data_IF_368986735930
#
_entry.id   IF_368986735930
#
_cell.length_a   1.000
_cell.length_b   1.000
_cell.length_c   1.000
_cell.angle_alpha   90.00
_cell.angle_beta   90.00
_cell.angle_gamma   90.00
#
_symmetry.space_group_name_H-M   'P 1'
#
loop_
_entity.id
_entity.type
_entity.pdbx_description
1 polymer ?
#
# COMPACT_ATOMS: atom_id res chain seq x y z
N UNK A 1 7.91 -48.47 -24.77
CA UNK A 1 8.91 -48.42 -24.85
C UNK A 1 9.56 -46.57 -25.46
N UNK A 2 9.26 -45.98 -24.79
CA UNK A 2 9.72 -44.78 -25.48
C UNK A 2 11.59 -44.26 -24.75
N UNK A 3 12.38 -43.85 -25.72
CA UNK A 3 13.54 -44.24 -25.63
C UNK A 3 14.32 -42.53 -25.02
N UNK A 4 15.09 -43.16 -24.40
CA UNK A 4 16.10 -42.23 -23.92
C UNK A 4 16.44 -40.98 -24.18
N UNK A 5 15.75 -39.20 -24.41
CA UNK A 5 15.77 -38.26 -25.29
C UNK A 5 16.94 -37.76 -24.14
N UNK A 6 18.10 -37.41 -24.62
CA UNK A 6 18.95 -36.61 -23.58
C UNK A 6 18.61 -35.19 -23.61
N UNK A 7 17.83 -35.39 -22.33
CA UNK A 7 17.56 -34.00 -21.53
C UNK A 7 19.23 -33.08 -21.50
N UNK A 8 19.65 -32.29 -22.02
CA UNK A 8 20.73 -31.15 -21.60
C UNK A 8 20.35 -31.03 -20.76
N UNK A 9 21.37 -30.52 -19.38
CA UNK A 9 21.22 -30.30 -18.14
C UNK A 9 20.60 -28.88 -18.29
N UNK A 10 19.66 -28.54 -17.48
CA UNK A 10 19.50 -27.35 -17.31
C UNK A 10 20.10 -26.34 -16.84
N UNK A 11 21.11 -25.39 -17.32
CA UNK A 11 22.04 -24.37 -16.75
C UNK A 11 21.16 -23.58 -16.11
N UNK A 12 21.87 -23.10 -14.79
CA UNK A 12 21.74 -22.14 -14.72
C UNK A 12 22.00 -20.52 -14.97
N UNK A 13 21.01 -19.99 -15.27
CA UNK A 13 20.95 -18.47 -15.79
C UNK A 13 22.32 -17.73 -14.90
N UNK A 14 22.68 -16.60 -16.12
CA UNK A 14 23.92 -16.00 -15.68
C UNK A 14 23.05 -14.49 -15.00
N UNK A 15 22.40 -14.77 -13.91
CA UNK A 15 21.89 -13.61 -13.21
C UNK A 15 22.91 -13.17 -11.81
N UNK A 16 22.93 -12.07 -11.34
CA UNK A 16 23.80 -12.13 -10.15
C UNK A 16 22.93 -12.61 -8.59
N UNK A 17 24.08 -13.19 -8.33
CA UNK A 17 23.82 -14.18 -6.73
C UNK A 17 24.47 -13.62 -5.41
N UNK A 18 24.98 -12.63 -5.83
CA UNK A 18 25.96 -12.31 -4.63
C UNK A 18 25.28 -11.69 -3.63
N UNK A 19 24.01 -10.85 -3.66
CA UNK A 19 23.45 -11.17 -2.52
C UNK A 19 22.59 -11.75 -1.20
N UNK A 20 22.47 -13.15 -2.00
CA UNK A 20 21.64 -14.19 -1.62
C UNK A 20 22.70 -14.82 0.10
N UNK A 21 22.02 -14.94 0.46
CA UNK A 21 22.73 -15.62 2.41
C UNK A 21 22.74 -17.08 2.09
N UNK A 22 23.67 -17.62 2.67
CA UNK A 22 23.91 -19.07 2.45
C UNK A 22 23.04 -19.47 3.83
N UNK A 23 22.64 -20.32 3.77
CA UNK A 23 21.61 -20.75 4.88
C UNK A 23 22.07 -21.18 6.09
N UNK A 24 22.22 -20.66 7.81
CA UNK A 24 22.89 -21.49 8.30
C UNK A 24 21.65 -23.03 8.72
N UNK A 25 21.27 -23.18 8.48
CA UNK A 25 20.59 -24.42 8.70
C UNK A 25 21.10 -25.90 7.70
N UNK A 26 21.49 -27.18 8.10
CA UNK A 26 22.08 -28.31 7.80
C UNK A 26 21.36 -29.06 6.71
N UNK A 27 19.88 -28.37 6.72
CA UNK A 27 18.50 -28.84 5.63
C UNK A 27 19.07 -27.43 3.98
N UNK A 28 19.99 -26.75 4.66
CA UNK A 28 19.89 -25.96 3.27
C UNK A 28 18.46 -25.57 2.63
N UNK A 29 18.15 -25.24 1.45
CA UNK A 29 17.26 -24.73 0.66
C UNK A 29 15.74 -25.28 1.33
N UNK A 30 16.10 -26.89 1.45
CA UNK A 30 15.42 -27.74 1.95
C UNK A 30 14.41 -27.61 3.06
N UNK A 31 15.60 -26.93 4.11
CA UNK A 31 14.97 -26.51 5.73
C UNK A 31 13.77 -25.64 5.44
N UNK A 32 13.78 -24.38 4.57
CA UNK A 32 12.94 -22.83 4.21
C UNK A 32 11.96 -23.42 3.92
N UNK A 33 10.56 -22.98 4.54
CA UNK A 33 9.22 -23.41 4.29
C UNK A 33 8.51 -21.76 3.57
N UNK A 34 9.47 -20.43 3.62
CA UNK A 34 8.80 -19.34 3.21
C UNK A 34 9.41 -18.86 2.15
N UNK A 35 8.52 -18.30 1.36
CA UNK A 35 8.80 -17.81 -0.07
C UNK A 35 10.01 -16.90 -0.14
N UNK A 36 9.74 -15.74 1.13
CA UNK A 36 11.02 -14.38 0.82
C UNK A 36 11.97 -15.24 1.27
N UNK A 37 12.33 -15.79 2.49
CA UNK A 37 13.67 -16.40 3.52
C UNK A 37 14.23 -17.19 2.14
N UNK A 38 13.14 -18.16 1.37
CA UNK A 38 13.86 -18.91 0.12
C UNK A 38 14.49 -18.13 -1.05
N UNK A 39 14.09 -17.22 -1.44
CA UNK A 39 14.03 -16.37 -2.18
C UNK A 39 15.29 -14.98 -2.02
N UNK A 40 15.58 -15.08 -1.10
CA UNK A 40 16.51 -14.25 -0.11
C UNK A 40 17.89 -15.44 0.10
N UNK A 41 17.82 -16.80 -0.19
CA UNK A 41 18.99 -17.59 -0.08
C UNK A 41 19.75 -18.27 -1.12
N UNK A 42 21.08 -18.96 -0.71
CA UNK A 42 21.71 -20.19 -1.33
C UNK A 42 21.66 -20.94 -0.48
N UNK A 43 22.01 -21.95 -1.29
CA UNK A 43 22.04 -23.30 -0.03
C UNK A 43 23.55 -23.60 0.87
N UNK A 44 23.35 -23.57 2.05
CA UNK A 44 24.09 -23.48 2.90
C UNK A 44 24.68 -24.84 3.38
N UNK A 45 24.02 -26.26 2.71
CA UNK A 45 24.82 -27.29 3.48
C UNK A 45 26.54 -26.99 3.54
N UNK A 46 26.98 -28.39 3.94
CA UNK A 46 28.47 -28.58 3.66
C UNK A 46 28.72 -29.74 2.54
N UNK A 47 27.88 -30.64 2.14
CA UNK A 47 27.82 -31.37 1.10
C UNK A 47 27.57 -30.66 -0.23
N UNK A 48 28.84 -30.86 -0.47
CA UNK A 48 28.52 -29.61 -2.11
C UNK A 48 27.35 -30.31 -3.13
N UNK A 49 27.27 -31.75 -3.07
CA UNK A 49 26.08 -32.36 -3.83
C UNK A 49 25.71 -33.60 -3.42
N UNK A 50 24.31 -33.92 -3.73
CA UNK A 50 23.56 -34.61 -3.47
C UNK A 50 23.01 -35.28 -4.52
N UNK A 51 22.95 -36.95 -4.69
CA UNK A 51 22.91 -37.78 -5.70
C UNK A 51 23.51 -37.40 -6.84
N UNK A 52 24.42 -36.47 -7.09
CA UNK A 52 25.74 -36.05 -8.05
C UNK A 52 25.05 -34.76 -8.30
N UNK A 53 24.17 -34.08 -7.96
CA UNK A 53 23.26 -32.80 -8.74
C UNK A 53 23.80 -31.88 -7.47
N UNK A 54 24.18 -30.91 -8.05
CA UNK A 54 24.48 -29.21 -6.96
C UNK A 54 24.10 -28.81 -6.00
N UNK A 55 24.54 -28.41 -5.10
CA UNK A 55 23.69 -28.26 -3.77
C UNK A 55 23.91 -26.90 -2.88
N UNK A 56 25.31 -27.51 -2.69
CA UNK A 56 25.96 -26.03 -2.09
C UNK A 56 26.57 -25.04 -2.41
N UNK A 57 25.68 -23.72 -1.99
CA UNK A 57 25.88 -22.55 -3.01
C UNK A 57 25.36 -22.16 -3.83
N UNK A 58 24.16 -23.33 -4.49
CA UNK A 58 22.91 -23.17 -5.24
C UNK A 58 21.85 -22.24 -4.69
N UNK A 59 21.63 -21.11 -5.76
CA UNK A 59 19.96 -19.82 -5.45
C UNK A 59 19.32 -21.31 -5.28
N UNK A 60 18.69 -21.06 -3.85
CA UNK A 60 17.28 -21.56 -3.44
C UNK A 60 15.92 -21.43 -4.69
N UNK A 61 15.39 -22.32 -4.74
CA UNK A 61 14.52 -22.12 -5.65
C UNK A 61 13.03 -22.71 -4.94
N UNK A 62 12.24 -21.68 -4.95
CA UNK A 62 10.52 -21.51 -4.30
C UNK A 62 9.67 -22.27 -5.31
N UNK A 63 9.18 -23.27 -4.43
CA UNK A 63 8.18 -24.20 -5.53
C UNK A 63 6.65 -23.72 -5.36
N UNK A 64 6.57 -22.89 -5.29
CA UNK A 64 5.10 -22.65 -5.84
C UNK A 64 4.38 -22.26 -4.34
N UNK A 65 4.52 -22.81 -3.11
CA UNK A 65 3.81 -22.81 -1.94
C UNK A 65 3.42 -24.14 -1.90
N UNK A 66 3.58 -25.33 -2.56
CA UNK A 66 3.75 -26.68 -2.79
C UNK A 66 5.04 -27.59 -2.76
N UNK A 67 4.88 -29.26 -2.44
CA UNK A 67 5.92 -29.15 -2.11
C UNK A 67 7.19 -29.25 -4.06
N UNK A 68 8.27 -29.37 -3.75
CA UNK A 68 8.52 -29.11 -5.19
C UNK A 68 8.87 -30.49 -5.56
N UNK A 69 8.85 -31.45 -5.70
CA UNK A 69 9.30 -33.03 -5.78
C UNK A 69 8.69 -34.33 -5.21
N UNK A 70 8.06 -35.39 -5.79
CA UNK A 70 7.50 -36.45 -5.23
C UNK A 70 8.69 -36.88 -3.97
N UNK A 71 7.58 -37.17 -2.91
CA UNK A 71 8.23 -38.02 -1.95
C UNK A 71 8.73 -36.61 -0.57
N UNK A 72 8.75 -35.76 -0.99
CA UNK A 72 9.15 -34.36 -0.04
C UNK A 72 8.29 -33.26 0.44
N UNK A 73 7.96 -33.05 1.38
CA UNK A 73 7.72 -32.04 2.09
C UNK A 73 8.29 -30.54 1.66
N UNK A 74 9.33 -30.52 1.15
CA UNK A 74 9.97 -29.20 0.93
C UNK A 74 9.41 -28.49 -0.13
N UNK A 75 9.05 -26.87 0.27
CA UNK A 75 8.97 -25.73 -0.70
C UNK A 75 9.64 -25.10 -0.88
N UNK A 76 11.19 -25.23 -1.31
CA UNK A 76 12.45 -24.77 -1.16
C UNK A 76 13.54 -25.63 -1.04
N UNK A 77 13.98 -26.05 -2.40
CA UNK A 77 15.46 -26.52 -3.28
C UNK A 77 16.02 -25.95 -3.53
N UNK A 78 17.02 -26.38 -3.63
CA UNK A 78 18.49 -25.66 -4.52
C UNK A 78 18.24 -26.22 -5.83
N UNK A 79 18.63 -25.03 -6.82
CA UNK A 79 18.45 -25.09 -8.52
C UNK A 79 18.87 -26.44 -9.15
N UNK A 80 19.83 -26.62 -8.89
CA UNK A 80 20.33 -28.19 -10.04
C UNK A 80 19.56 -29.05 -9.40
N UNK A 81 19.45 -29.43 -8.25
CA UNK A 81 18.71 -30.67 -7.57
C UNK A 81 16.97 -30.73 -7.85
N UNK A 82 16.54 -29.22 -8.03
CA UNK A 82 15.21 -29.25 -8.51
C UNK A 82 15.17 -29.15 -9.60
N UNK A 83 15.96 -28.34 -10.46
CA UNK A 83 15.60 -29.00 -12.28
C UNK A 83 15.94 -29.60 -13.10
N UNK A 84 17.11 -31.13 -12.13
CA UNK A 84 17.59 -31.87 -12.93
C UNK A 84 17.89 -33.16 -11.90
N UNK A 85 16.82 -32.99 -11.11
CA UNK A 85 16.41 -34.07 -10.24
C UNK A 85 15.79 -34.95 -10.79
N UNK A 86 14.83 -34.95 -11.80
CA UNK A 86 13.85 -35.88 -12.45
C UNK A 86 14.11 -37.01 -12.60
N UNK A 87 13.76 -38.34 -12.66
CA UNK A 87 14.22 -39.42 -13.30
C UNK A 87 15.54 -39.67 -12.65
N UNK A 88 16.30 -38.97 -11.58
CA UNK A 88 17.55 -39.28 -11.49
C UNK A 88 17.66 -39.43 -9.26
N UNK A 89 17.48 -37.86 -8.63
CA UNK A 89 17.05 -38.07 -7.61
C UNK A 89 15.40 -38.39 -7.03
N UNK A 90 14.43 -38.07 -7.68
CA UNK A 90 13.40 -38.15 -7.38
C UNK A 90 12.23 -38.08 -8.48
N UNK A 91 10.91 -38.79 -8.63
CA UNK A 91 10.25 -39.05 -10.04
C UNK A 91 10.05 -37.70 -10.52
N UNK A 92 9.52 -36.90 -9.84
CA UNK A 92 8.61 -35.50 -10.67
C UNK A 92 9.12 -34.55 -9.92
N UNK A 93 9.22 -33.53 -10.66
CA UNK A 93 9.69 -31.79 -10.34
C UNK A 93 8.27 -31.52 -10.70
N UNK A 94 7.92 -31.31 -9.17
CA UNK A 94 5.56 -30.90 -9.12
C UNK A 94 5.53 -29.30 -9.44
N UNK A 95 6.55 -27.89 -9.28
CA UNK A 95 6.32 -26.99 -9.50
C UNK A 95 6.80 -25.91 -10.68
N UNK A 96 6.77 -26.64 -11.80
CA UNK A 96 7.37 -26.64 -13.57
C UNK A 96 6.86 -25.26 -13.67
N UNK A 97 5.57 -24.66 -13.59
CA UNK A 97 4.90 -23.75 -14.26
C UNK A 97 5.53 -22.48 -13.20
N UNK A 98 5.26 -22.63 -12.06
CA UNK A 98 4.69 -22.06 -10.37
C UNK A 98 6.21 -21.87 -9.73
N UNK A 99 7.68 -22.20 -10.04
CA UNK A 99 8.90 -21.86 -9.04
C UNK A 99 9.20 -20.60 -9.55
N UNK A 100 9.68 -20.00 -8.76
CA UNK A 100 10.48 -18.96 -8.70
C UNK A 100 12.41 -19.25 -7.74
N UNK A 101 13.28 -19.33 -8.94
CA UNK A 101 14.42 -19.05 -8.05
C UNK A 101 15.29 -17.87 -7.42
N UNK A 102 15.89 -17.63 -6.34
CA UNK A 102 16.58 -16.82 -5.82
C UNK A 102 17.42 -15.85 -6.65
N UNK A 103 17.77 -14.74 -6.81
CA UNK A 103 18.64 -14.19 -7.75
C UNK A 103 18.60 -12.38 -7.31
N UNK A 104 19.63 -11.82 -8.01
CA UNK A 104 19.61 -10.76 -7.28
C UNK A 104 19.18 -9.54 -8.03
N UNK A 105 18.62 -8.59 -7.72
CA UNK A 105 18.28 -7.18 -8.93
C UNK A 105 18.63 -6.40 -8.48
N UNK A 106 19.13 -5.80 -8.89
CA UNK A 106 20.20 -4.11 -8.11
C UNK A 106 20.37 -4.17 -7.14
N UNK A 107 21.16 -5.37 -6.81
CA UNK A 107 21.88 -5.78 -5.59
C UNK A 107 20.54 -6.72 -4.07
N UNK A 108 19.10 -6.35 -4.37
CA UNK A 108 17.94 -7.08 -3.28
C UNK A 108 17.68 -7.96 -4.01
N UNK A 109 17.35 -9.27 -3.05
CA UNK A 109 17.23 -10.62 -3.51
C UNK A 109 15.53 -10.13 -4.59
N UNK A 110 15.34 -11.17 -5.33
CA UNK A 110 14.05 -10.73 -6.49
C UNK A 110 14.19 -12.66 -7.07
N UNK A 111 12.70 -12.53 -6.81
CA UNK A 111 11.99 -14.04 -7.75
C UNK A 111 12.61 -13.92 -9.27
N UNK A 112 13.09 -14.62 -9.53
CA UNK A 112 13.41 -15.18 -11.49
C UNK A 112 13.09 -16.62 -11.67
N UNK A 113 13.03 -16.87 -13.14
CA UNK A 113 12.90 -18.03 -13.85
C UNK A 113 13.80 -18.08 -14.48
N UNK A 114 13.91 -19.41 -15.90
CA UNK A 114 14.91 -19.19 -16.62
C UNK A 114 14.99 -17.95 -17.51
N UNK A 115 13.46 -17.63 -17.80
CA UNK A 115 13.26 -16.31 -18.54
C UNK A 115 13.57 -15.16 -18.13
N UNK A 116 13.34 -14.63 -17.16
CA UNK A 116 13.53 -13.42 -16.39
C UNK A 116 12.88 -13.31 -15.09
N UNK A 117 13.04 -12.39 -14.29
CA UNK A 117 12.22 -11.54 -13.43
C UNK A 117 11.23 -12.11 -13.29
N UNK A 118 10.79 -11.77 -11.75
CA UNK A 118 8.82 -12.15 -12.06
C UNK A 118 9.17 -10.99 -10.96
N UNK A 119 7.31 -10.45 -10.74
CA UNK A 119 6.96 -9.83 -9.48
C UNK A 119 6.03 -10.69 -8.63
N UNK A 120 5.41 -11.66 -9.35
CA UNK A 120 4.35 -12.78 -8.67
C UNK A 120 5.19 -13.66 -8.38
N UNK A 121 5.03 -13.88 -6.95
CA UNK A 121 5.57 -15.21 -6.45
C UNK A 121 4.36 -16.19 -6.44
N UNK A 122 4.55 -17.39 -6.74
CA UNK A 122 2.91 -18.08 -6.88
C UNK A 122 3.57 -18.75 -5.66
N UNK A 123 1.94 -18.89 -4.68
CA UNK A 123 2.20 -20.22 -3.40
C UNK A 123 2.68 -19.16 -2.47
N UNK A 124 3.26 -18.06 -2.61
CA UNK A 124 3.26 -17.04 -1.73
C UNK A 124 1.87 -17.25 -1.58
N UNK A 125 1.17 -17.29 -0.95
CA UNK A 125 -0.30 -16.83 -0.14
C UNK A 125 0.90 -15.73 0.09
N UNK A 126 0.24 -14.28 -0.30
CA UNK A 126 0.68 -13.19 0.33
C UNK A 126 0.59 -13.19 1.47
N UNK A 127 1.49 -13.80 2.32
CA UNK A 127 2.34 -12.67 3.19
C UNK A 127 2.21 -10.99 3.00
N UNK A 128 1.34 -10.79 3.42
CA UNK A 128 1.08 -9.96 4.37
C UNK A 128 2.07 -9.92 4.96
N UNK A 129 2.90 -9.11 4.91
CA UNK A 129 3.76 -9.12 5.32
C UNK A 129 3.46 -9.06 6.95
N UNK A 130 3.78 -9.54 8.38
CA UNK A 130 3.04 -9.03 8.99
C UNK A 130 2.58 -7.64 9.59
N UNK A 131 3.71 -6.93 9.02
CA UNK A 131 3.63 -5.21 8.91
C UNK A 131 3.37 -4.98 7.11
N UNK A 132 2.69 -5.16 6.20
CA UNK A 132 2.64 -4.91 4.87
C UNK A 132 2.60 -3.50 4.72
N UNK A 133 2.58 -2.79 5.60
CA UNK A 133 2.55 -1.23 6.03
C UNK A 133 4.09 -0.72 6.39
N UNK A 134 4.80 -1.44 6.29
CA UNK A 134 5.83 -1.21 6.71
C UNK A 134 6.91 -1.65 5.28
N UNK A 135 6.83 -0.72 4.71
CA UNK A 135 7.62 -0.01 3.43
C UNK A 135 8.81 0.24 3.04
N UNK A 136 9.45 1.14 3.88
CA UNK A 136 10.80 1.37 4.30
C UNK A 136 11.23 0.92 5.33
N UNK A 137 12.58 0.58 5.17
CA UNK A 137 13.73 -0.06 6.87
C UNK A 137 13.48 1.43 7.91
N UNK A 138 13.73 0.67 8.69
CA UNK A 138 13.92 1.59 10.08
C UNK A 138 15.48 2.16 9.73
N UNK A 139 15.30 3.57 9.67
CA UNK A 139 16.11 4.61 9.50
C UNK A 139 17.54 4.29 10.58
N UNK A 140 18.19 4.13 10.91
CA UNK A 140 19.91 4.40 11.15
C UNK A 140 21.04 5.11 11.16
N UNK A 141 21.27 5.16 12.31
CA UNK A 141 22.88 5.85 12.00
C UNK A 141 23.05 7.13 12.01
N UNK A 142 23.20 7.81 10.65
CA UNK A 142 23.22 9.38 10.86
C UNK A 142 21.66 9.94 10.38
N UNK A 143 20.99 8.88 9.84
CA UNK A 143 19.46 9.30 9.77
C UNK A 143 18.80 9.40 10.90
N UNK A 144 19.18 9.10 12.51
CA UNK A 144 19.29 9.18 13.79
C UNK A 144 19.62 10.05 14.38
N UNK A 145 20.61 11.08 13.66
CA UNK A 145 21.61 11.67 14.28
C UNK A 145 21.00 13.17 15.15
N UNK A 146 20.39 13.89 13.89
CA UNK A 146 19.32 15.18 14.12
C UNK A 146 18.66 14.95 15.05
N UNK A 147 18.10 13.70 15.65
CA UNK A 147 16.64 13.61 15.94
C UNK A 147 16.93 13.99 17.47
N UNK A 148 16.25 14.79 18.16
CA UNK A 148 15.94 15.08 19.23
C UNK A 148 15.33 14.23 20.39
N UNK A 149 16.06 13.85 21.49
CA UNK A 149 15.41 12.93 22.80
C UNK A 149 14.42 13.59 23.22
N UNK A 150 13.17 13.22 22.99
CA UNK A 150 11.82 13.61 23.37
C UNK A 150 11.64 13.27 25.04
N UNK A 151 12.12 13.74 26.19
CA UNK A 151 12.11 13.41 27.66
C UNK A 151 11.26 12.14 27.97
N UNK A 152 9.91 12.73 28.13
CA UNK A 152 8.42 12.06 27.82
C UNK A 152 8.39 11.56 27.02
N UNK A 153 8.93 10.81 26.11
CA UNK A 153 8.64 9.90 24.97
C UNK A 153 8.05 10.56 24.04
N UNK A 154 7.49 9.94 22.37
CA UNK A 154 6.99 9.93 21.38
C UNK A 154 5.63 10.40 21.74
N UNK A 155 5.24 9.52 22.51
CA UNK A 155 3.84 9.31 22.72
C UNK A 155 2.90 10.60 22.99
N UNK A 156 3.45 11.35 23.87
CA UNK A 156 2.80 13.22 24.55
C UNK A 156 2.90 13.65 23.35
N UNK A 157 4.03 13.69 22.24
CA UNK A 157 4.30 14.83 21.19
C UNK A 157 2.79 14.80 20.60
N UNK A 158 2.31 16.24 20.17
CA UNK A 158 0.82 15.89 19.14
C UNK A 158 1.01 16.80 18.50
N UNK A 159 2.30 17.29 17.62
CA UNK A 159 2.45 18.22 16.71
C UNK A 159 3.31 17.63 15.66
N UNK A 160 3.40 17.39 14.64
CA UNK A 160 3.57 16.51 13.28
C UNK A 160 5.14 17.06 13.09
N UNK A 161 5.86 18.03 13.23
CA UNK A 161 7.26 18.98 12.96
C UNK A 161 7.73 18.42 14.46
N UNK A 162 7.50 18.69 15.16
CA UNK A 162 8.04 17.83 16.89
C UNK A 162 8.24 16.44 16.84
N UNK A 163 6.95 15.54 16.31
CA UNK A 163 7.43 14.42 16.01
C UNK A 163 8.23 13.56 15.07
N UNK A 164 8.32 14.28 14.17
CA UNK A 164 9.21 13.89 12.43
C UNK A 164 10.60 14.52 13.34
N UNK A 165 10.92 15.34 14.15
CA UNK A 165 11.91 15.98 14.34
C UNK A 165 12.64 14.79 16.09
N UNK A 166 12.14 13.90 16.46
CA UNK A 166 11.86 13.16 17.74
C UNK A 166 12.18 11.96 17.31
N UNK A 167 13.29 11.38 18.50
CA UNK A 167 12.74 10.10 19.13
C UNK A 167 12.71 9.78 20.37
N UNK A 168 12.15 8.89 21.10
CA UNK A 168 11.66 8.45 21.72
C UNK A 168 12.61 8.63 23.64
N UNK A 169 12.67 9.22 23.88
CA UNK A 169 13.80 10.01 25.21
C UNK A 169 13.44 8.94 26.68
N UNK A 170 12.43 8.17 26.59
CA UNK A 170 12.08 7.63 28.16
C UNK A 170 13.36 6.64 28.30
N UNK A 171 13.13 6.58 29.84
CA UNK A 171 14.14 5.53 30.00
C UNK A 171 14.18 4.29 30.31
N UNK A 172 12.51 3.92 29.86
CA UNK A 172 12.04 2.71 29.89
C UNK A 172 12.93 1.79 28.17
N UNK A 173 13.49 1.26 28.23
CA UNK A 173 14.23 0.15 26.87
C UNK A 173 12.88 -0.17 25.81
N UNK A 174 11.94 -1.35 26.61
CA UNK A 174 11.10 -2.10 26.28
C UNK A 174 9.76 -1.35 26.85
N UNK A 175 8.90 -1.99 26.08
CA UNK A 175 7.45 -2.10 26.43
C UNK A 175 6.74 -3.23 25.81
N UNK A 176 6.41 -3.74 26.55
CA UNK A 176 5.50 -5.28 26.08
C UNK A 176 6.24 -6.09 25.26
N UNK A 177 7.87 -6.20 25.37
CA UNK A 177 9.22 -6.71 24.47
C UNK A 177 9.32 -6.11 23.39
N UNK A 178 8.27 -5.06 23.19
CA UNK A 178 8.87 -3.83 22.11
C UNK A 178 9.77 -2.99 22.50
N UNK A 179 10.63 -2.34 21.66
CA UNK A 179 11.79 -2.11 21.68
C UNK A 179 10.78 -0.04 21.64
N UNK A 180 11.76 1.06 22.73
CA UNK A 180 10.72 2.00 22.96
C UNK A 180 12.19 3.62 22.98
N UNK A 181 12.47 3.11 23.95
CA UNK A 181 13.75 4.40 23.76
C UNK A 181 14.85 4.41 22.65
N UNK A 182 14.94 5.43 22.37
CA UNK A 182 16.23 5.55 21.38
C UNK A 182 15.69 5.50 19.99
N UNK A 183 13.84 5.00 19.88
CA UNK A 183 13.44 4.23 18.49
C UNK A 183 13.08 6.02 17.99
N UNK A 184 13.02 6.17 16.43
CA UNK A 184 12.29 7.20 15.98
C UNK A 184 10.81 7.33 16.18
N UNK A 185 10.79 8.26 16.24
CA UNK A 185 9.02 8.73 16.80
C UNK A 185 8.57 8.56 14.93
N UNK A 186 6.99 8.43 15.18
CA UNK A 186 6.26 7.71 13.81
C UNK A 186 4.98 8.93 14.24
N UNK A 187 4.92 9.95 13.03
CA UNK A 187 3.79 10.42 12.98
C UNK A 187 2.39 9.90 12.26
N UNK A 188 1.48 10.02 12.82
CA UNK A 188 0.08 9.05 12.68
C UNK A 188 -0.78 9.77 11.43
N UNK A 189 -0.19 11.05 10.91
CA UNK A 189 -1.06 11.96 10.04
C UNK A 189 -2.25 12.92 10.73
N UNK A 190 -1.85 12.89 11.85
CA UNK A 190 -2.94 13.41 12.80
C UNK A 190 -4.24 12.57 13.54
N UNK A 191 -4.17 11.43 13.40
CA UNK A 191 -5.09 10.87 13.65
C UNK A 191 -4.51 9.33 14.65
N UNK A 192 -5.17 9.16 16.27
CA UNK A 192 -4.42 8.38 16.54
C UNK A 192 -3.95 7.10 16.06
N UNK A 193 -2.83 6.59 16.67
CA UNK A 193 -1.54 5.63 15.93
C UNK A 193 -2.36 4.54 16.42
N UNK A 194 -3.19 4.04 16.96
CA UNK A 194 -3.48 2.54 17.46
C UNK A 194 -4.86 2.37 18.41
N UNK A 195 -5.37 1.61 17.90
CA UNK A 195 -6.82 1.18 19.29
C UNK A 195 -6.11 1.19 20.45
N UNK A 196 -7.27 2.27 21.28
CA UNK A 196 -7.07 2.21 22.72
C UNK A 196 -5.98 3.49 23.12
N UNK A 197 -5.69 4.04 22.42
CA UNK A 197 -4.69 5.56 22.44
C UNK A 197 -5.44 6.63 21.50
N UNK A 198 -5.12 7.81 22.75
CA UNK A 198 -5.49 9.29 21.69
C UNK A 198 -3.64 9.80 20.89
N UNK A 199 -2.84 8.67 20.89
CA UNK A 199 -1.26 9.39 20.68
C UNK A 199 -1.58 10.09 18.85
N UNK A 200 -1.14 10.18 18.57
CA UNK A 200 -1.20 11.68 17.40
C UNK A 200 0.81 11.00 17.03
N UNK A 201 1.75 10.13 17.85
CA UNK A 201 3.07 10.08 17.96
C UNK A 201 3.41 9.10 18.60
N UNK A 202 4.12 7.97 18.10
CA UNK A 202 4.53 6.37 18.69
C UNK A 202 5.91 6.32 18.76
N UNK A 203 6.48 5.28 19.36
CA UNK A 203 7.80 4.84 18.77
C UNK A 203 8.08 3.59 17.84
N UNK A 204 8.83 4.05 17.00
CA UNK A 204 8.82 3.22 15.37
C UNK A 204 8.49 1.55 15.89
N UNK A 205 9.72 1.15 16.95
CA UNK A 205 9.34 -0.49 16.95
C UNK A 205 8.11 -1.10 17.72
N UNK A 206 7.01 0.06 18.66
CA UNK A 206 6.64 -0.19 19.15
C UNK A 206 4.62 -0.13 18.03
N UNK A 207 5.09 0.94 17.28
CA UNK A 207 3.69 1.20 16.31
C UNK A 207 4.02 -0.04 15.28
N UNK A 208 5.42 -0.49 14.39
CA UNK A 208 5.29 -1.22 13.78
C UNK A 208 5.25 -2.61 13.83
N UNK A 209 5.30 -2.85 15.33
CA UNK A 209 5.60 -4.75 15.65
C UNK A 209 4.19 -5.28 16.53
N UNK A 210 3.62 -3.69 17.21
CA UNK A 210 2.79 -3.79 18.43
C UNK A 210 1.30 -4.60 18.30
N UNK A 211 0.69 -4.62 16.75
CA UNK A 211 -0.37 -5.51 16.58
C UNK A 211 -0.56 -6.80 16.56
N UNK A 212 -1.49 -6.92 17.81
CA UNK A 212 -1.68 -8.35 18.07
C UNK A 212 -0.66 -8.47 19.37
N UNK A 213 -0.16 -7.63 19.48
CA UNK A 213 1.24 -7.57 21.42
C UNK A 213 0.56 -6.74 21.89
N UNK A 214 0.70 -5.35 21.51
CA UNK A 214 0.35 -4.05 22.74
C UNK A 214 -0.69 -3.50 22.28
N UNK A 215 -1.50 -3.62 21.19
CA UNK A 215 -2.70 -3.27 20.81
C UNK A 215 -3.28 -4.19 19.43
N UNK A 216 -4.22 -3.41 19.29
CA UNK A 216 -5.22 -4.48 18.50
C UNK A 216 -5.47 -4.20 16.79
N UNK A 217 -5.54 -2.94 16.86
CA UNK A 217 -5.37 -2.13 15.56
C UNK A 217 -4.33 -1.01 15.47
N UNK A 218 -3.19 -1.06 14.25
CA UNK A 218 -2.69 -0.12 14.08
C UNK A 218 -3.19 0.74 13.28
N UNK A 219 -3.83 2.06 13.13
CA UNK A 219 -5.05 2.71 12.51
C UNK A 219 -4.42 3.34 11.14
N UNK A 220 -3.03 4.06 11.13
CA UNK A 220 -2.17 4.56 10.48
C UNK A 220 -1.47 3.98 9.20
N UNK A 221 -1.73 2.62 9.00
CA UNK A 221 -0.96 2.19 8.14
C UNK A 221 -0.07 2.67 6.93
N UNK A 222 -1.46 3.54 6.51
CA UNK A 222 -1.01 3.77 4.63
C UNK A 222 -0.72 5.05 5.37
N UNK A 223 -0.69 6.02 6.49
CA UNK A 223 -0.45 7.71 6.38
C UNK A 223 0.66 7.91 7.15
N UNK A 224 1.50 7.17 7.54
CA UNK A 224 2.18 7.24 8.74
C UNK A 224 3.20 8.20 8.27
N UNK A 225 4.25 8.32 8.85
CA UNK A 225 5.86 9.43 8.33
C UNK A 225 6.76 8.85 9.68
N UNK A 226 7.50 8.59 9.64
CA UNK A 226 9.13 8.13 10.72
C UNK A 226 9.94 9.03 10.57
N UNK A 227 10.31 9.36 11.53
CA UNK A 227 11.24 10.90 12.21
C UNK A 227 12.66 10.00 11.79
N UNK A 228 13.16 11.18 11.04
CA UNK A 228 14.41 10.55 9.94
C UNK A 228 15.54 12.28 9.57
N UNK A 229 16.69 11.82 9.57
CA UNK A 229 17.45 13.21 9.08
C UNK A 229 17.56 12.82 7.17
N UNK A 230 17.67 14.04 6.89
CA UNK A 230 18.43 14.33 6.12
C UNK A 230 19.88 15.16 5.96
N UNK A 231 20.71 15.11 5.41
CA UNK A 231 22.06 16.23 5.57
C UNK A 231 22.15 16.60 7.12
N UNK A 232 21.99 16.06 8.25
CA UNK A 232 21.81 16.91 9.18
C UNK A 232 20.58 17.77 9.56
N UNK A 233 19.17 17.38 9.05
CA UNK A 233 18.13 18.36 9.30
C UNK A 233 16.60 17.47 9.38
N UNK A 234 15.69 17.58 10.56
CA UNK A 234 14.57 16.57 10.15
C UNK A 234 13.97 16.26 9.41
N UNK A 235 13.77 15.24 8.25
CA UNK A 235 12.99 15.54 7.31
C UNK A 235 11.54 15.68 7.69
N UNK A 236 10.79 16.71 7.43
CA UNK A 236 9.02 17.27 7.39
C UNK A 236 8.55 16.41 5.93
N UNK A 237 7.55 15.89 5.55
CA UNK A 237 7.00 15.53 4.37
C UNK A 237 6.28 16.93 4.16
N UNK A 238 6.42 17.34 3.61
CA UNK A 238 5.59 18.99 2.90
C UNK A 238 4.65 18.33 2.33
N UNK A 239 3.36 19.30 2.06
CA UNK A 239 1.47 19.00 1.45
C UNK A 239 1.76 18.71 0.03
N UNK A 240 3.00 19.38 -0.83
CA UNK A 240 3.69 19.40 -1.71
C UNK A 240 4.32 17.94 -2.17
N UNK A 241 5.09 17.70 -1.39
CA UNK A 241 5.78 16.37 -2.01
C UNK A 241 5.14 15.17 -2.25
N UNK A 242 4.10 15.10 -1.56
CA UNK A 242 2.81 14.42 -1.16
C UNK A 242 2.18 13.87 -2.28
N UNK A 243 1.38 15.79 -2.89
CA UNK A 243 0.83 15.15 -4.18
C UNK A 243 1.92 14.84 -5.18
N UNK A 244 2.72 15.45 -5.42
CA UNK A 244 4.01 15.12 -6.88
C UNK A 244 4.52 13.61 -7.06
N UNK A 245 4.63 13.11 -5.60
CA UNK A 245 4.38 11.54 -5.57
C UNK A 245 3.16 10.77 -6.37
N UNK A 246 1.78 11.03 -5.98
CA UNK A 246 0.86 10.39 -6.96
C UNK A 246 0.80 11.21 -7.64
N UNK A 247 0.84 12.20 -8.29
CA UNK A 247 0.73 12.84 -9.63
C UNK A 247 2.43 12.10 -10.73
N UNK A 248 3.22 12.24 -10.05
CA UNK A 248 4.00 11.21 -10.84
C UNK A 248 3.62 9.87 -11.14
N UNK A 249 3.56 9.32 -10.29
CA UNK A 249 2.66 7.96 -10.33
C UNK A 249 1.88 7.76 -11.61
N UNK A 250 0.68 8.49 -11.62
CA UNK A 250 0.01 8.64 -12.31
C UNK A 250 0.29 8.98 -13.86
N UNK A 251 1.47 10.13 -13.85
CA UNK A 251 1.90 10.26 -15.38
C UNK A 251 2.64 9.46 -16.10
N UNK A 252 3.30 7.65 -14.82
CA UNK A 252 3.44 6.87 -15.44
C UNK A 252 2.86 5.95 -16.48
N UNK A 253 1.46 6.09 -15.58
CA UNK A 253 0.52 4.61 -16.74
C UNK A 253 -0.01 5.56 -17.44
N UNK A 254 0.36 6.91 -18.18
CA UNK A 254 -0.62 6.91 -19.50
C UNK A 254 0.68 6.76 -20.37
N UNK A 255 -0.08 6.20 -21.51
CA UNK A 255 0.16 6.21 -22.80
C UNK A 255 1.06 7.12 -23.46
N UNK A 256 2.31 7.06 -23.91
CA UNK A 256 3.17 7.65 -24.70
C UNK A 256 2.31 8.70 -25.86
N UNK A 257 1.55 9.42 -25.93
CA UNK A 257 0.75 9.84 -27.21
C UNK A 257 2.16 10.39 -28.28
N UNK A 258 2.04 9.81 -29.38
CA UNK A 258 2.90 10.32 -30.42
C UNK A 258 2.24 11.71 -30.82
N UNK A 259 4.10 12.28 -30.76
CA UNK A 259 3.92 13.56 -31.24
C UNK A 259 4.48 15.16 -30.36
N UNK A 260 4.47 14.50 -29.29
CA UNK A 260 5.10 15.80 -28.23
C UNK A 260 6.49 16.18 -28.63
N UNK A 261 6.80 17.25 -29.14
CA UNK A 261 8.02 17.65 -29.66
C UNK A 261 8.55 18.47 -28.14
N UNK A 262 9.77 18.24 -28.02
CA UNK A 262 10.77 18.65 -26.81
C UNK A 262 11.24 20.33 -26.57
N UNK A 263 9.71 21.38 -25.86
CA UNK A 263 10.16 22.32 -25.50
C UNK A 263 11.23 22.59 -24.52
N UNK A 264 12.48 22.76 -24.79
CA UNK A 264 13.36 23.35 -23.47
C UNK A 264 13.07 24.67 -22.59
N UNK A 265 12.29 24.33 -21.13
CA UNK A 265 11.90 25.47 -20.36
C UNK A 265 13.54 25.93 -19.49
N UNK A 266 14.22 26.57 -19.87
CA UNK A 266 15.56 27.50 -19.22
C UNK A 266 14.69 27.96 -17.78
N UNK A 267 15.02 27.37 -17.34
CA UNK A 267 15.11 28.10 -15.93
C UNK A 267 16.05 29.31 -15.27
N UNK A 268 15.67 30.45 -15.22
CA UNK A 268 16.58 31.58 -14.69
C UNK A 268 16.73 31.41 -12.99
N UNK A 269 17.94 31.07 -12.97
CA UNK A 269 18.62 31.21 -11.35
C UNK A 269 18.43 33.05 -10.93
N UNK A 270 17.38 33.50 -10.22
CA UNK A 270 17.76 34.50 -9.32
C UNK A 270 18.92 34.66 -8.40
N UNK A 271 19.15 35.54 -8.34
CA UNK A 271 21.14 35.44 -7.35
C UNK A 271 20.66 35.37 -5.67
N UNK A 272 21.90 35.00 -5.30
CA UNK A 272 22.22 34.09 -3.89
C UNK A 272 22.49 35.56 -3.15
N UNK A 273 22.23 36.02 -2.31
CA UNK A 273 22.95 36.29 -0.74
C UNK A 273 21.97 36.74 -0.10
N UNK A 274 22.12 36.93 1.24
CA UNK A 274 23.26 37.34 2.68
C UNK A 274 24.02 36.06 3.25
N UNK A 275 24.97 36.77 3.68
CA UNK A 275 25.80 35.76 4.45
C UNK A 275 25.43 36.09 5.65
N UNK A 276 25.99 35.34 6.71
CA UNK A 276 25.46 35.57 8.42
C UNK A 276 26.23 36.46 8.94
N UNK A 277 25.61 37.42 10.42
CA UNK A 277 26.91 37.98 11.03
C UNK A 277 26.31 38.61 12.64
N UNK A 278 27.06 37.79 13.40
CA UNK A 278 26.94 37.52 14.94
C UNK A 278 26.57 38.79 15.87
N UNK A 279 25.96 38.37 17.28
CA UNK A 279 26.46 39.25 18.36
C UNK A 279 25.54 40.31 18.95
N UNK A 280 24.93 40.13 19.94
CA UNK A 280 25.02 40.92 21.39
C UNK A 280 24.51 42.24 21.17
N UNK A 281 23.85 42.53 22.22
CA UNK A 281 23.77 43.41 23.62
C UNK A 281 22.37 44.90 23.34
N UNK A 282 21.70 45.13 24.04
CA UNK A 282 21.52 46.80 24.51
C UNK A 282 20.37 47.59 23.80
N UNK A 283 19.31 46.98 25.35
CA UNK A 283 18.55 48.02 26.07
C UNK A 283 18.25 49.69 25.09
N UNK A 284 16.90 50.08 24.78
CA UNK A 284 16.64 51.03 25.91
C UNK A 284 14.71 51.71 24.83
N UNK A 285 14.11 51.73 25.55
CA UNK A 285 12.58 52.94 25.52
C UNK A 285 12.87 54.05 24.76
N UNK A 286 11.54 54.59 23.74
CA UNK A 286 11.18 55.43 23.64
C UNK A 286 10.28 55.44 22.25
N UNK A 287 8.29 55.37 22.59
CA UNK A 287 7.60 56.52 22.18
C UNK A 287 7.75 57.53 21.27
N UNK A 288 6.56 57.24 20.73
CA UNK A 288 6.04 58.47 19.40
C UNK A 288 4.91 57.53 18.58
N UNK A 289 4.07 58.27 18.72
CA UNK A 289 2.38 58.64 18.56
C UNK A 289 1.76 57.74 17.20
N UNK A 290 0.97 57.29 17.67
CA UNK A 290 -0.75 57.64 17.18
C UNK A 290 -0.69 58.70 16.35
N UNK A 291 -1.56 58.34 15.16
CA UNK A 291 -2.80 58.53 13.80
C UNK A 291 -4.04 57.94 13.98
N UNK A 292 -4.94 58.22 14.29
CA UNK A 292 -6.35 57.16 14.18
C UNK A 292 -6.88 58.02 12.99
N UNK A 293 -7.27 56.66 12.21
CA UNK A 293 -8.76 57.47 11.23
C UNK A 293 -10.00 56.38 10.92
N UNK A 294 -10.78 55.87 11.74
CA UNK A 294 -11.99 55.85 11.70
C UNK A 294 -12.39 56.45 10.02
N UNK A 295 -12.84 55.58 8.99
CA UNK A 295 -14.90 55.15 9.82
C UNK A 295 -15.02 54.60 8.70
N UNK A 296 -15.79 53.77 8.81
CA UNK A 296 -17.83 53.03 8.65
C UNK A 296 -18.04 53.10 6.89
N UNK A 297 -18.74 52.48 6.46
CA UNK A 297 -19.75 51.71 6.77
C UNK A 297 -20.47 50.21 6.21
N UNK A 298 -20.87 49.38 7.10
CA UNK A 298 -21.61 48.39 5.78
C UNK A 298 -22.84 48.73 5.25
N UNK A 299 -23.77 47.65 5.04
CA UNK A 299 -23.74 46.18 4.55
C UNK A 299 -24.90 46.56 3.38
N UNK A 300 -25.19 45.10 2.56
CA UNK A 300 -26.19 45.12 1.98
C UNK A 300 -25.75 43.57 0.85
N UNK A 301 -26.32 42.50 1.52
CA UNK A 301 -27.18 41.07 0.70
C UNK A 301 -28.14 41.66 0.34
N UNK A 302 -28.85 40.79 -0.50
CA UNK A 302 -28.34 39.94 -1.60
C UNK A 302 -29.51 40.49 -3.01
N UNK A 303 -29.71 39.43 -3.86
CA UNK A 303 -30.79 38.82 -4.26
C UNK A 303 -30.37 37.07 -4.93
N UNK A 304 -31.37 36.53 -4.65
CA UNK A 304 -31.68 34.89 -4.85
C UNK A 304 -32.34 34.74 -6.47
N UNK A 305 -32.08 33.23 -6.65
CA UNK A 305 -32.88 32.78 -7.49
C UNK A 305 -33.00 32.69 -9.21
N UNK A 306 -32.69 31.32 -9.42
CA UNK A 306 -32.22 31.06 -10.34
C UNK A 306 -31.85 29.31 -10.74
N UNK A 307 -33.23 28.39 -10.73
CA UNK A 307 -33.31 27.00 -10.69
C UNK A 307 -33.19 26.58 -12.26
N UNK A 308 -32.24 25.76 -13.27
CA UNK A 308 -31.83 24.35 -13.06
C UNK A 308 -31.42 24.70 -14.41
N UNK A 309 -31.16 22.88 -14.93
CA UNK A 309 -30.77 21.69 -14.23
C UNK A 309 -29.34 21.40 -14.68
N UNK A 310 -28.05 20.99 -13.42
CA UNK A 310 -26.84 20.75 -14.04
C UNK A 310 -27.06 18.81 -14.71
N UNK A 311 -26.92 18.21 -15.74
CA UNK A 311 -26.76 17.12 -16.18
C UNK A 311 -26.13 16.21 -15.55
N UNK A 312 -26.35 15.04 -15.39
CA UNK A 312 -26.56 13.79 -14.74
C UNK A 312 -24.86 13.65 -15.43
N UNK A 313 -23.51 13.31 -14.34
CA UNK A 313 -22.60 13.10 -14.40
C UNK A 313 -21.80 13.23 -12.79
N UNK A 314 -21.98 12.89 -11.41
CA UNK A 314 -21.51 12.80 -10.63
C UNK A 314 -21.46 11.35 -9.83
N UNK A 315 -20.12 11.32 -9.27
CA UNK A 315 -19.66 10.50 -8.70
C UNK A 315 -20.33 8.80 -8.22
N UNK A 316 -19.41 7.93 -7.82
CA UNK A 316 -19.86 6.70 -7.41
C UNK A 316 -18.99 7.00 -5.99
N UNK A 317 -19.76 8.25 -5.22
CA UNK A 317 -19.16 8.31 -4.17
C UNK A 317 -19.58 7.38 -2.71
N UNK A 318 -19.25 6.28 -2.85
CA UNK A 318 -18.57 6.11 -1.26
C UNK A 318 -20.02 4.69 -1.29
N UNK A 319 -20.61 3.94 -2.36
CA UNK A 319 -21.66 2.80 -2.77
C UNK A 319 -20.62 1.91 -1.78
N UNK A 320 -21.42 0.95 -0.60
CA UNK A 320 -21.14 -0.13 -0.24
C UNK A 320 -19.52 0.19 0.69
N UNK A 321 -19.63 1.38 1.29
CA UNK A 321 -18.06 1.61 2.19
C UNK A 321 -18.79 1.57 3.64
N UNK A 322 -18.07 1.39 4.38
CA UNK A 322 -18.60 1.47 6.15
C UNK A 322 -18.95 2.95 6.51
N UNK A 323 -19.93 3.26 6.53
CA UNK A 323 -20.33 4.73 6.51
C UNK A 323 -20.98 5.07 8.74
N UNK A 324 -20.60 3.95 9.04
CA UNK A 324 -21.32 4.44 10.43
C UNK A 324 -20.21 5.61 11.29
N UNK A 325 -19.24 5.95 10.67
CA UNK A 325 -18.55 6.93 11.73
C UNK A 325 -18.86 7.95 11.11
N UNK A 326 -18.62 8.07 9.48
CA UNK A 326 -18.74 9.31 8.90
C UNK A 326 -20.38 9.75 8.62
N UNK A 327 -21.58 9.01 8.68
CA UNK A 327 -22.53 9.77 9.45
C UNK A 327 -23.08 10.01 10.56
N UNK A 328 -21.72 9.72 11.66
CA UNK A 328 -22.29 10.18 13.14
C UNK A 328 -22.78 9.01 13.84
N UNK A 329 -22.61 7.71 13.90
CA UNK A 329 -22.97 6.90 14.22
C UNK A 329 -24.21 6.72 14.04
N UNK A 330 -25.36 7.13 12.88
CA UNK A 330 -26.41 6.99 12.74
C UNK A 330 -26.51 6.36 11.31
N UNK A 331 -27.65 5.41 11.50
CA UNK A 331 -28.36 4.87 10.13
C UNK A 331 -29.07 5.97 9.27
N UNK A 332 -29.12 6.02 8.46
CA UNK A 332 -30.11 7.47 7.23
C UNK A 332 -29.33 7.75 6.35
N UNK A 333 -30.17 8.70 5.73
CA UNK A 333 -29.51 9.70 4.50
C UNK A 333 -28.17 10.21 5.16
N UNK A 334 -27.56 10.36 4.81
CA UNK A 334 -25.96 11.02 4.92
C UNK A 334 -25.49 11.68 3.87
N UNK A 335 -24.56 13.04 4.27
CA UNK A 335 -23.92 13.72 2.82
C UNK A 335 -23.01 12.84 2.30
N UNK A 336 -22.09 12.39 3.14
CA UNK A 336 -20.85 11.22 2.58
C UNK A 336 -21.46 10.31 1.95
N UNK A 337 -22.45 9.43 1.84
CA UNK A 337 -22.85 8.37 0.86
C UNK A 337 -23.35 9.04 -0.50
N UNK A 338 -23.57 10.39 -0.19
CA UNK A 338 -24.14 10.79 -1.66
C UNK A 338 -25.66 11.12 -1.59
N UNK A 339 -25.94 11.30 -2.74
CA UNK A 339 -27.76 12.41 -3.26
C UNK A 339 -28.14 11.18 -2.87
N UNK A 340 -29.63 10.84 -2.68
CA UNK A 340 -29.90 9.65 -3.01
C UNK A 340 -30.05 8.23 -2.12
N UNK A 341 -28.98 8.43 -1.84
CA UNK A 341 -28.20 6.90 -0.62
C UNK A 341 -28.25 7.58 0.85
N UNK A 342 -28.31 6.25 1.16
CA UNK A 342 -28.64 5.92 2.81
C UNK A 342 -27.51 5.31 3.54
N UNK A 343 -27.41 5.29 4.44
CA UNK A 343 -25.72 4.50 5.62
C UNK A 343 -26.93 4.05 6.22
N UNK A 344 -26.98 2.07 5.62
CA UNK A 344 -28.10 1.75 6.39
C UNK A 344 -26.80 0.06 6.29
N UNK A 345 -27.60 -0.25 7.40
CA UNK A 345 -27.00 -2.14 7.84
C UNK A 345 -28.32 -3.04 7.30
N UNK A 346 -27.81 -4.23 6.51
CA UNK A 346 -29.09 -5.05 6.68
C UNK A 346 -29.78 -5.60 7.68
N UNK A 347 -30.97 -5.87 7.73
CA UNK A 347 -31.84 -6.25 8.65
C UNK A 347 -32.06 -5.71 10.01
N UNK A 348 -30.74 -4.58 10.38
CA UNK A 348 -30.59 -4.09 11.40
C UNK A 348 -31.25 -2.59 11.49
N UNK A 349 -31.64 -1.63 10.31
CA UNK A 349 -31.83 -0.34 10.61
C UNK A 349 -33.55 -0.13 10.33
N UNK A 350 -34.10 -1.39 10.91
CA UNK A 350 -35.81 -1.34 10.70
C UNK A 350 -36.77 -0.05 11.03
N UNK A 351 -35.82 1.39 11.86
CA UNK A 351 -36.82 2.16 11.69
C UNK A 351 -36.35 3.72 11.34
N UNK A 352 -35.19 3.68 9.92
CA UNK A 352 -35.01 4.28 9.43
C UNK A 352 -35.65 3.95 7.71
N UNK A 353 -36.46 4.50 7.61
CA UNK A 353 -37.55 4.43 6.60
C UNK A 353 -37.25 3.95 4.88
N UNK A 354 -35.77 5.11 4.66
CA UNK A 354 -35.15 5.29 3.55
C UNK A 354 -33.81 3.69 3.49
N UNK A 355 -33.56 3.35 5.07
CA UNK A 355 -33.30 1.85 5.29
C UNK A 355 -34.17 0.64 4.27
N UNK A 356 -35.39 0.72 4.96
CA UNK A 356 -36.66 -0.25 4.42
C UNK A 356 -36.65 -0.50 3.26
N UNK A 357 -35.89 -1.61 2.90
CA UNK A 357 -36.09 -2.19 1.20
C UNK A 357 -34.65 -1.80 0.58
N UNK A 358 -33.90 -0.88 0.96
CA UNK A 358 -32.60 -0.63 0.50
C UNK A 358 -32.27 -1.77 0.21
N UNK A 359 -31.41 -2.02 -1.07
CA UNK A 359 -30.75 -3.24 -1.85
C UNK A 359 -29.57 -3.06 -1.79
N UNK A 360 -28.78 -3.94 -1.96
CA UNK A 360 -26.83 -3.67 -2.75
C UNK A 360 -25.93 -3.82 -1.55
N UNK A 361 -25.98 -4.28 -0.32
CA UNK A 361 -25.58 -4.56 0.51
C UNK A 361 -24.34 -5.47 0.14
N UNK A 362 -23.19 -5.58 0.04
CA UNK A 362 -21.63 -6.32 0.34
C UNK A 362 -21.47 -6.93 1.12
N UNK A 363 -21.35 -6.85 2.60
CA UNK A 363 -20.92 -7.14 3.68
C UNK A 363 -21.82 -7.53 4.84
N UNK A 364 -22.10 -8.55 5.76
CA UNK A 364 -23.08 -8.57 6.39
C UNK A 364 -22.29 -8.11 7.48
N UNK A 365 -23.62 -7.58 8.51
CA UNK A 365 -23.11 -6.75 9.69
C UNK A 365 -22.34 -5.28 9.64
N UNK A 366 -22.00 -4.79 8.77
CA UNK A 366 -21.49 -3.50 8.75
C UNK A 366 -23.31 -2.20 7.98
N UNK A 367 -22.53 -1.09 8.37
CA UNK A 367 -23.75 0.03 7.62
C UNK A 367 -23.34 0.51 6.48
N UNK A 368 -23.38 0.11 5.50
CA UNK A 368 -23.09 0.52 4.21
C UNK A 368 -23.71 1.65 3.20
N UNK A 369 -23.16 2.45 2.74
CA UNK A 369 -23.74 3.12 1.83
C UNK A 369 -24.53 2.74 0.48
N UNK A 370 -25.94 2.61 0.67
CA UNK A 370 -26.71 1.97 -0.41
C UNK A 370 -27.49 2.82 -0.97
N UNK A 371 -28.61 2.80 -2.17
CA UNK A 371 -29.84 3.64 -2.56
C UNK A 371 -30.68 3.74 -1.26
N UNK A 372 -30.86 4.84 -1.12
CA UNK A 372 -32.24 4.97 -0.21
C UNK A 372 -33.71 4.38 -1.00
N UNK A 373 -34.35 3.81 -0.23
CA UNK A 373 -35.73 2.81 -0.79
C UNK A 373 -36.63 4.27 -1.53
N UNK A 374 -36.36 5.15 -1.26
CA UNK A 374 -37.35 6.10 -1.65
C UNK A 374 -37.08 6.94 -3.46
N UNK A 375 -35.13 6.26 -3.51
CA UNK A 375 -34.59 6.38 -4.27
C UNK A 375 -34.51 5.53 -5.61
N UNK A 376 -34.62 4.25 -4.94
CA UNK A 376 -34.58 3.00 -6.00
C UNK A 376 -36.20 3.00 -6.30
N UNK A 377 -37.12 3.31 -5.54
CA UNK A 377 -38.18 3.72 -6.43
C UNK A 377 -38.79 4.14 -7.53
N UNK A 378 -38.25 5.83 -7.18
CA UNK A 378 -38.00 6.50 -8.06
C UNK A 378 -37.40 5.89 -9.54
N UNK A 379 -36.83 5.22 -9.69
CA UNK A 379 -35.48 4.49 -10.91
C UNK A 379 -36.36 3.90 -11.71
N UNK A 380 -37.33 3.01 -10.76
CA UNK A 380 -37.84 2.05 -11.19
C UNK A 380 -39.36 2.48 -11.81
N UNK A 381 -39.63 3.26 -11.75
CA UNK A 381 -40.63 4.14 -12.53
C UNK A 381 -39.95 4.72 -14.12
N UNK A 382 -38.91 5.44 -13.91
CA UNK A 382 -38.16 5.83 -15.61
C UNK A 382 -38.08 4.98 -16.37
N UNK A 383 -37.74 3.47 -15.78
CA UNK A 383 -37.49 2.25 -16.59
C UNK A 383 -38.95 1.69 -17.53
N UNK A 384 -40.15 2.27 -17.17
CA UNK A 384 -41.75 1.92 -17.65
C UNK A 384 -41.82 2.58 -19.06
N UNK A 385 -41.52 3.68 -19.03
CA UNK A 385 -41.80 4.67 -20.25
C UNK A 385 -40.96 4.63 -21.31
N UNK A 386 -40.69 3.26 -22.57
CA UNK A 386 -40.29 2.87 -23.88
C UNK A 386 -41.07 3.19 -24.33
N UNK A 387 -40.24 4.09 -25.74
CA UNK A 387 -41.28 4.37 -26.99
C UNK A 387 -41.49 3.31 -27.90
N UNK A 388 -42.80 3.38 -28.40
CA UNK A 388 -43.17 2.31 -28.94
C UNK A 388 -42.24 2.31 -30.08
N UNK A 389 -42.17 0.78 -30.81
CA UNK A 389 -41.34 0.18 -31.25
C UNK A 389 -41.84 0.17 -33.02
N UNK A 390 -41.81 0.76 -33.75
CA UNK A 390 -42.17 0.58 -35.28
C UNK A 390 -41.32 -0.35 -35.63
N UNK A 391 -40.91 -1.97 -36.09
CA UNK A 391 -40.67 -2.72 -36.56
C UNK A 391 -41.19 -2.80 -38.37
N UNK A 392 -40.19 -2.79 -39.12
CA UNK A 392 -40.21 -2.70 -40.77
C UNK A 392 -40.64 -4.38 -41.30
N UNK A 393 -41.26 -5.02 -41.52
CA UNK A 393 -41.44 -6.20 -42.02
C UNK A 393 -40.44 -6.52 -43.21
N UNK A 394 -39.52 -7.56 -43.20
CA UNK A 394 -39.10 -7.92 -44.44
C UNK A 394 -39.63 -9.18 -45.56
N UNK A 395 -39.96 -8.72 -46.46
CA UNK A 395 -40.33 -9.44 -47.79
C UNK A 395 -40.11 -10.90 -48.16
N UNK A 396 -41.18 -11.53 -48.42
CA UNK A 396 -40.53 -12.89 -48.61
C UNK A 396 -40.41 -13.19 -50.10
N UNK A 397 -39.12 -14.25 -50.39
CA UNK A 397 -39.01 -14.58 -51.75
C UNK A 397 -39.05 -16.34 -51.89
N UNK A 398 -40.11 -16.21 -52.73
CA UNK A 398 -40.90 -17.98 -53.32
C UNK A 398 -39.45 -19.20 -53.44
N UNK A 399 -39.72 -19.95 -53.35
CA UNK A 399 -39.42 -21.10 -54.36
C UNK A 399 -40.80 -21.88 -54.90
N UNK A 400 -40.54 -22.50 -56.38
CA UNK A 400 -42.00 -23.17 -56.68
C UNK A 400 -41.62 -24.91 -56.57
N UNK A 401 -42.73 -25.33 -56.20
CA UNK A 401 -42.24 -26.74 -56.18
C UNK A 401 -42.87 -27.39 -57.07
N UNK A 402 -42.25 -28.68 -57.85
CA UNK A 402 -42.46 -29.85 -58.17
C UNK A 402 -43.46 -29.79 -59.54
N UNK A 403 -43.33 -30.45 -60.53
CA UNK A 403 -43.19 -31.73 -61.37
C UNK A 403 -42.14 -32.25 -61.72
#
# INVERSE_FOLDING_TARGET
FRVAGCWAPIQKPAYDYTCLKATANANGCSGINNPYDCLGAADGRTSPTIDGLKVAGEPCVWCGGGQCHTGSSSMCEPFDYVMNGAGRAFYNFNAKLNYRMAACLDGHPQGATIDGFKNYIPGAVPTIKPYWWITQPKPEGDELSCLMEHKFGCYVVKHKETCLGSRDGRDEVEWNGLKIRGEPCVWCGGMPCQSNSTNLCEPYDFLMHGEGKAFVNFNAKTSYNVARCKGGEPVIPTESEATLKELQTIVRELPAAPGAAQGSVEVKKGPESYAAGESNAGSTVQKGDVSVATSGTGPTNPPAAGEEPLAAGEEEANVGKDCWYECGEKSGLCDWCGAGRACCRDGWDTKATECQGATGFTQDSIHECVPAAAAAAAAATELSAGPEETVPVPATQSSPGSV
#
